data_IF_054670971571
#
_entry.id   IF_054670971571
#
_cell.length_a   1.000
_cell.length_b   1.000
_cell.length_c   1.000
_cell.angle_alpha   90.00
_cell.angle_beta   90.00
_cell.angle_gamma   90.00
#
_symmetry.space_group_name_H-M   'P 1'
#
loop_
_entity.id
_entity.type
_entity.pdbx_description
1 polymer ?
#
# COMPACT_ATOMS: atom_id res chain seq x y z
N UNK A 1 10.93 90.08 26.11
CA UNK A 1 10.37 89.76 27.14
C UNK A 1 9.49 88.58 26.68
N UNK A 2 9.05 87.67 27.23
CA UNK A 2 8.01 86.58 27.59
C UNK A 2 7.22 86.17 26.28
N UNK A 3 7.88 84.37 25.91
CA UNK A 3 7.12 83.36 25.07
C UNK A 3 6.12 83.20 25.95
N UNK A 4 4.82 82.53 25.41
CA UNK A 4 3.23 81.84 25.78
C UNK A 4 3.40 81.06 24.77
N UNK A 5 3.54 79.89 24.54
CA UNK A 5 2.97 78.39 24.62
C UNK A 5 1.42 78.74 23.98
N UNK A 6 2.03 77.39 23.02
CA UNK A 6 0.93 76.12 22.61
C UNK A 6 1.27 74.99 22.22
N UNK A 7 1.33 74.34 22.51
CA UNK A 7 1.46 72.70 21.58
C UNK A 7 0.47 72.13 20.98
N UNK A 8 0.98 71.51 20.00
CA UNK A 8 0.21 70.72 19.03
C UNK A 8 1.08 69.21 19.20
N UNK A 9 0.36 68.05 19.98
CA UNK A 9 1.05 66.67 19.48
C UNK A 9 0.50 65.99 17.84
N UNK A 10 1.28 65.87 17.19
CA UNK A 10 0.96 65.19 16.09
C UNK A 10 1.51 63.82 16.25
N UNK A 11 0.44 62.93 16.05
CA UNK A 11 0.87 61.36 15.79
C UNK A 11 1.66 60.64 15.25
N UNK A 12 2.94 60.17 15.32
CA UNK A 12 3.76 59.49 14.20
C UNK A 12 3.19 58.21 13.98
N UNK A 13 2.60 57.92 13.12
CA UNK A 13 2.53 56.46 12.82
C UNK A 13 2.94 55.43 12.43
N UNK A 14 4.10 54.71 13.22
CA UNK A 14 5.19 53.82 13.06
C UNK A 14 4.73 53.07 11.87
N UNK A 15 4.98 52.70 10.69
CA UNK A 15 4.86 51.57 10.05
C UNK A 15 5.42 50.11 10.50
N UNK A 16 5.08 49.81 11.43
CA UNK A 16 5.71 48.18 11.25
C UNK A 16 5.73 47.57 10.65
N UNK A 17 6.97 47.89 10.03
CA UNK A 17 7.46 46.05 8.76
C UNK A 17 7.74 45.24 9.46
N UNK A 18 6.59 44.25 9.78
CA UNK A 18 6.69 42.99 10.01
C UNK A 18 7.54 42.21 9.47
N UNK A 19 8.32 41.71 9.32
CA UNK A 19 8.94 41.09 8.58
C UNK A 19 8.63 39.67 8.98
N UNK A 20 7.96 38.90 8.47
CA UNK A 20 7.37 37.75 8.15
C UNK A 20 8.63 36.67 7.97
N UNK A 21 9.32 36.20 9.16
CA UNK A 21 10.29 35.24 8.60
C UNK A 21 9.12 34.12 8.33
N UNK A 22 8.91 33.94 7.11
CA UNK A 22 8.67 32.38 6.72
C UNK A 22 9.84 31.51 6.83
N UNK A 23 9.62 30.46 8.10
CA UNK A 23 9.97 29.58 8.56
C UNK A 23 9.85 29.05 7.29
N UNK A 24 10.14 28.51 5.91
CA UNK A 24 10.43 27.10 4.93
C UNK A 24 10.67 25.95 5.89
N UNK A 25 9.70 25.59 6.43
CA UNK A 25 9.81 23.81 6.94
C UNK A 25 10.77 23.37 5.96
N UNK A 26 11.77 23.32 6.28
CA UNK A 26 12.77 22.89 5.63
C UNK A 26 12.36 20.93 6.05
N UNK A 27 11.91 20.57 4.87
CA UNK A 27 11.56 19.24 4.82
C UNK A 27 12.43 18.21 4.85
N UNK A 28 12.77 17.92 6.93
CA UNK A 28 14.00 17.18 7.89
C UNK A 28 14.36 16.05 6.18
N UNK A 29 15.89 15.91 6.00
CA UNK A 29 15.88 15.06 5.41
C UNK A 29 16.02 13.96 5.58
N UNK A 30 15.24 12.99 5.34
CA UNK A 30 15.08 11.31 6.53
C UNK A 30 15.58 10.93 5.92
N UNK A 31 16.61 10.51 6.68
CA UNK A 31 17.67 8.92 6.42
C UNK A 31 17.15 8.21 5.87
N UNK A 32 15.82 7.96 5.95
CA UNK A 32 14.64 6.63 5.78
C UNK A 32 14.29 6.42 4.56
N UNK A 33 14.33 5.22 3.35
CA UNK A 33 13.22 5.25 2.75
C UNK A 33 12.78 4.47 2.84
N UNK A 34 11.41 4.61 2.73
CA UNK A 34 10.36 3.39 2.66
C UNK A 34 9.41 3.13 1.81
N UNK A 35 9.35 2.16 1.35
CA UNK A 35 8.98 1.26 0.01
C UNK A 35 7.72 0.36 0.57
N UNK A 36 6.42 0.58 0.12
CA UNK A 36 5.68 -0.61 0.22
C UNK A 36 5.78 -1.31 -1.24
N UNK A 37 5.42 -2.94 -1.10
CA UNK A 37 6.13 -3.42 -2.31
C UNK A 37 5.22 -3.63 -3.29
N UNK A 38 3.68 -3.51 -2.66
CA UNK A 38 2.85 -3.16 -3.80
C UNK A 38 2.50 -1.93 -4.70
N UNK A 39 3.59 -0.70 -4.07
CA UNK A 39 3.58 0.46 -5.08
C UNK A 39 4.71 0.15 -6.08
N UNK A 40 5.19 -0.89 -5.97
CA UNK A 40 6.30 -1.08 -7.03
C UNK A 40 5.53 -0.78 -8.23
N UNK A 41 6.36 -0.09 -9.34
CA UNK A 41 5.65 0.56 -10.77
C UNK A 41 5.39 -0.51 -11.85
N UNK A 42 6.52 -1.39 -11.78
CA UNK A 42 5.96 -2.92 -12.19
C UNK A 42 6.13 -3.88 -11.74
N UNK A 43 5.50 -4.82 -11.75
CA UNK A 43 5.25 -5.81 -10.60
C UNK A 43 6.08 -6.70 -11.16
N UNK A 44 6.20 -7.12 -12.30
CA UNK A 44 6.64 -8.17 -13.45
C UNK A 44 5.47 -9.45 -13.50
N UNK A 45 6.17 -10.42 -12.90
CA UNK A 45 5.52 -11.86 -13.06
C UNK A 45 5.01 -12.30 -11.19
N UNK A 46 4.98 -10.86 -10.28
CA UNK A 46 4.98 -11.18 -8.92
C UNK A 46 3.25 -10.17 -8.92
N UNK A 47 2.33 -11.12 -8.29
CA UNK A 47 0.55 -10.42 -7.97
C UNK A 47 0.87 -9.65 -6.39
N UNK A 48 -0.22 -8.42 -6.86
CA UNK A 48 -0.50 -7.71 -5.61
C UNK A 48 -1.40 -9.11 -4.77
N UNK A 49 -1.31 -9.51 -3.38
CA UNK A 49 -2.12 -10.16 -2.90
C UNK A 49 -2.40 -9.89 -1.36
N UNK A 50 -3.92 -9.71 -0.84
CA UNK A 50 -4.43 -9.15 -0.46
C UNK A 50 -4.94 -9.82 1.27
N UNK A 51 -4.51 -11.22 1.38
CA UNK A 51 -4.72 -12.41 2.42
C UNK A 51 -4.75 -12.23 3.60
N UNK A 52 -3.27 -11.20 3.86
CA UNK A 52 -3.16 -10.96 5.24
C UNK A 52 -3.10 -9.65 5.54
N UNK A 53 -3.79 -8.53 4.80
CA UNK A 53 -4.00 -7.39 5.29
C UNK A 53 -4.46 -7.27 5.99
N UNK A 54 -5.52 -7.92 7.04
CA UNK A 54 -5.93 -7.60 8.41
C UNK A 54 -5.08 -7.76 9.48
N UNK A 55 -4.09 -8.78 9.12
CA UNK A 55 -2.78 -8.78 10.06
C UNK A 55 -1.55 -8.07 10.13
N UNK A 56 -1.84 -7.71 8.81
CA UNK A 56 0.02 -6.89 8.37
C UNK A 56 -0.60 -5.44 8.06
N UNK A 57 -1.86 -4.70 8.32
CA UNK A 57 -2.13 -3.75 7.88
C UNK A 57 -2.05 -3.04 6.13
N UNK A 58 -1.33 -4.15 5.37
CA UNK A 58 -1.26 -3.66 4.27
C UNK A 58 -1.09 -4.85 3.25
N UNK A 59 -1.21 -5.06 1.76
CA UNK A 59 -0.98 -6.07 1.03
C UNK A 59 0.30 -6.33 0.82
N UNK A 60 0.62 -7.38 -0.04
CA UNK A 60 2.24 -7.75 -0.39
C UNK A 60 2.27 -7.99 -1.54
N UNK A 61 3.49 -8.37 -2.23
CA UNK A 61 4.03 -8.60 -3.66
C UNK A 61 4.32 -10.17 -3.00
N UNK A 62 3.83 -10.67 -4.10
CA UNK A 62 3.41 -12.35 -4.50
C UNK A 62 4.16 -13.08 -5.38
N UNK A 63 5.30 -13.62 -5.65
CA UNK A 63 5.76 -14.65 -6.84
C UNK A 63 5.38 -16.28 -7.57
N UNK A 64 4.41 -15.28 -8.45
CA UNK A 64 3.42 -16.59 -8.61
C UNK A 64 3.83 -17.46 -9.81
N UNK A 65 4.87 -17.92 -9.85
CA UNK A 65 5.48 -18.75 -10.80
C UNK A 65 5.79 -20.26 -11.07
N UNK A 66 4.42 -20.88 -10.38
CA UNK A 66 4.68 -22.31 -9.77
C UNK A 66 5.48 -23.11 -10.16
N UNK A 67 7.07 -22.87 -9.71
CA UNK A 67 7.82 -23.75 -9.72
C UNK A 67 8.95 -23.05 -10.96
N UNK A 68 8.83 -21.92 -11.22
CA UNK A 68 9.22 -21.51 -12.45
C UNK A 68 10.13 -20.22 -11.92
N UNK A 69 10.85 -19.23 -11.42
CA UNK A 69 11.48 -18.13 -11.17
C UNK A 69 10.37 -17.06 -12.13
N UNK A 70 9.69 -16.26 -11.73
CA UNK A 70 9.08 -15.20 -12.27
C UNK A 70 10.08 -13.73 -12.26
N UNK A 71 9.13 -12.90 -13.53
CA UNK A 71 9.65 -12.08 -13.83
C UNK A 71 10.02 -11.05 -12.89
N UNK A 72 10.93 -10.19 -12.52
CA UNK A 72 11.31 -8.84 -11.75
C UNK A 72 9.94 -8.01 -11.62
N UNK A 73 9.50 -7.91 -9.87
CA UNK A 73 8.98 -6.86 -9.68
C UNK A 73 10.38 -5.44 -9.53
N UNK A 74 9.94 -4.15 -10.28
CA UNK A 74 10.91 -3.40 -10.52
C UNK A 74 9.90 -1.76 -9.63
N UNK A 75 10.84 -1.04 -9.17
CA UNK A 75 10.33 0.21 -9.00
C UNK A 75 11.68 0.97 -8.96
N UNK A 76 11.58 2.33 -8.99
CA UNK A 76 12.48 3.48 -8.69
C UNK A 76 12.13 4.25 -7.65
N UNK A 77 13.64 4.42 -6.67
CA UNK A 77 13.15 5.30 -5.60
C UNK A 77 14.42 6.56 -5.79
N UNK A 78 14.07 7.09 -4.90
CA UNK A 78 14.88 8.70 -4.77
C UNK A 78 15.56 8.89 -3.06
N UNK A 79 16.71 8.61 -3.07
CA UNK A 79 17.30 8.38 -1.54
C UNK A 79 17.59 9.89 -1.34
N UNK A 80 18.01 10.46 -0.49
CA UNK A 80 17.75 11.88 0.18
C UNK A 80 19.22 11.99 0.03
N UNK A 81 20.59 11.61 -0.46
CA UNK A 81 21.67 11.43 -0.80
C UNK A 81 22.74 10.04 -1.54
N UNK A 82 23.76 10.29 -1.78
CA UNK A 82 24.71 8.95 -1.88
C UNK A 82 25.09 8.89 -0.50
N UNK A 83 25.63 7.44 -0.31
CA UNK A 83 26.54 6.86 0.85
C UNK A 83 26.05 5.54 0.76
N UNK A 84 26.17 4.65 2.13
CA UNK A 84 25.70 3.76 2.72
C UNK A 84 24.46 3.88 3.29
N UNK A 85 24.03 2.83 2.62
CA UNK A 85 22.21 2.49 3.53
C UNK A 85 22.14 0.67 3.47
N UNK A 86 21.37 0.71 5.06
CA UNK A 86 21.03 -0.50 5.09
C UNK A 86 19.64 -1.12 4.43
N UNK A 87 19.70 -2.18 4.18
CA UNK A 87 18.40 -2.75 3.83
C UNK A 87 17.82 -3.71 5.08
N UNK A 88 16.39 -3.48 4.77
CA UNK A 88 15.43 -4.17 5.60
C UNK A 88 14.42 -4.79 4.91
N UNK A 89 14.02 -5.68 4.68
CA UNK A 89 13.17 -6.39 3.72
C UNK A 89 11.67 -7.33 4.88
N UNK A 90 10.51 -6.73 5.03
CA UNK A 90 9.74 -7.12 5.50
C UNK A 90 9.08 -8.84 4.76
N UNK A 91 9.62 -10.07 5.06
CA UNK A 91 9.03 -10.51 4.53
C UNK A 91 8.83 -11.82 5.27
N UNK A 92 7.74 -13.13 4.66
CA UNK A 92 7.52 -14.39 5.11
C UNK A 92 7.72 -15.71 4.85
N UNK A 93 8.42 -16.65 5.51
CA UNK A 93 8.81 -17.65 5.16
C UNK A 93 7.10 -18.29 4.88
N UNK A 94 6.43 -18.60 4.43
CA UNK A 94 5.53 -19.14 4.01
C UNK A 94 5.29 -20.85 4.45
N UNK A 95 6.41 -21.92 4.45
CA UNK A 95 6.30 -23.25 4.65
C UNK A 95 8.30 -23.27 5.43
N UNK A 96 7.87 -23.08 6.35
CA UNK A 96 9.66 -23.00 7.38
C UNK A 96 9.93 -24.25 6.75
N UNK A 97 9.79 -25.20 6.54
CA UNK A 97 10.11 -26.53 6.77
C UNK A 97 10.80 -26.40 5.73
N UNK A 98 10.78 -25.98 4.51
CA UNK A 98 11.32 -26.28 3.00
C UNK A 98 12.07 -24.55 2.67
N UNK A 99 11.46 -23.54 3.01
CA UNK A 99 11.18 -22.45 2.72
C UNK A 99 11.81 -22.03 1.07
N UNK A 100 10.36 -22.28 0.32
CA UNK A 100 10.66 -22.74 -1.09
C UNK A 100 10.20 -21.19 -2.21
N UNK A 101 9.59 -20.09 -1.02
CA UNK A 101 10.02 -18.85 -1.60
C UNK A 101 10.61 -17.72 -1.33
N UNK A 102 11.89 -18.23 -1.98
CA UNK A 102 12.96 -17.42 -1.76
C UNK A 102 13.68 -16.37 -2.98
N UNK A 103 14.03 -15.12 -2.81
CA UNK A 103 14.37 -14.05 -3.26
C UNK A 103 15.41 -13.69 -2.74
N UNK A 104 15.73 -12.54 -3.51
CA UNK A 104 16.70 -11.23 -3.31
C UNK A 104 16.10 -9.96 -3.44
N UNK A 105 16.87 -8.92 -3.26
CA UNK A 105 16.58 -7.65 -3.09
C UNK A 105 17.77 -7.26 -4.27
N UNK A 106 17.86 -6.46 -5.53
CA UNK A 106 18.59 -5.98 -6.68
C UNK A 106 18.35 -4.53 -5.70
N UNK A 107 19.75 -3.85 -5.14
CA UNK A 107 19.50 -2.46 -5.01
C UNK A 107 20.53 -1.68 -5.77
N UNK A 108 20.13 -0.87 -6.59
CA UNK A 108 21.11 0.18 -7.80
C UNK A 108 21.86 -1.27 -8.59
N UNK A 109 21.27 -2.16 -8.93
CA UNK A 109 21.93 -3.09 -9.82
C UNK A 109 23.09 -4.22 -8.59
N UNK A 110 23.07 -4.12 -7.51
CA UNK A 110 23.75 -5.36 -6.98
C UNK A 110 22.27 -5.86 -5.93
N UNK A 111 23.20 -7.45 -5.79
CA UNK A 111 21.77 -8.20 -5.27
C UNK A 111 22.47 -8.39 -4.01
N UNK A 112 21.75 -8.46 -3.37
CA UNK A 112 21.68 -8.64 -1.96
C UNK A 112 22.28 -9.77 -0.96
N UNK A 113 23.31 -10.01 -0.39
CA UNK A 113 23.71 -10.92 -0.17
C UNK A 113 23.01 -11.99 0.81
N UNK A 114 21.54 -11.33 1.53
CA UNK A 114 20.70 -12.52 2.40
C UNK A 114 20.27 -12.48 0.94
N UNK A 115 19.55 -13.44 1.43
CA UNK A 115 17.92 -14.03 0.55
C UNK A 115 17.27 -14.53 1.44
N UNK A 116 16.35 -13.89 1.45
CA UNK A 116 14.42 -13.42 1.75
C UNK A 116 13.91 -14.71 1.50
N UNK A 117 13.00 -14.58 2.69
CA UNK A 117 11.76 -15.67 2.65
C UNK A 117 12.40 -17.11 3.19
N UNK A 118 13.46 -16.81 4.62
CA UNK A 118 14.34 -18.06 4.92
C UNK A 118 13.90 -17.96 6.36
N UNK A 119 12.58 -17.34 6.64
CA UNK A 119 13.37 -16.57 8.39
C UNK A 119 12.75 -18.01 9.42
N UNK A 120 12.10 -19.30 9.04
CA UNK A 120 11.94 -20.44 9.76
C UNK A 120 11.06 -20.44 10.68
N UNK A 121 10.18 -19.37 10.33
CA UNK A 121 9.07 -19.41 11.58
C UNK A 121 7.60 -19.52 11.15
N UNK A 122 7.67 -18.42 10.51
CA UNK A 122 6.27 -18.85 9.58
C UNK A 122 5.54 -17.22 9.93
N UNK A 123 6.35 -16.24 10.38
CA UNK A 123 5.77 -15.01 10.67
C UNK A 123 6.03 -13.87 9.44
N UNK A 124 5.62 -12.87 9.79
CA UNK A 124 5.89 -11.76 8.74
C UNK A 124 6.99 -11.17 9.65
N UNK A 125 8.42 -10.74 9.15
CA UNK A 125 9.17 -10.28 9.84
C UNK A 125 10.24 -9.26 9.17
N UNK A 126 10.79 -8.46 9.64
CA UNK A 126 11.79 -7.53 8.97
C UNK A 126 13.22 -8.04 9.11
N UNK A 127 13.91 -8.67 7.81
CA UNK A 127 14.95 -9.56 7.73
C UNK A 127 16.18 -8.21 7.47
N UNK A 128 17.42 -8.19 8.13
CA UNK A 128 18.94 -7.99 7.41
C UNK A 128 19.20 -8.13 6.41
N UNK A 129 18.75 -7.12 5.04
CA UNK A 129 19.20 -7.59 3.68
C UNK A 129 21.28 -7.07 3.85
N UNK A 130 21.55 -6.18 4.59
CA UNK A 130 22.86 -6.44 4.32
C UNK A 130 23.27 -4.54 4.17
N UNK A 131 24.37 -4.48 4.10
CA UNK A 131 24.70 -2.44 3.48
C UNK A 131 25.10 -2.53 2.23
N UNK A 132 24.73 -1.40 1.65
CA UNK A 132 24.99 -0.63 0.05
C UNK A 132 25.75 0.30 0.46
N UNK A 133 26.47 0.31 -0.75
CA UNK A 133 27.47 1.60 -0.78
C UNK A 133 26.68 2.09 -2.21
N UNK A 134 26.21 3.09 -1.78
CA UNK A 134 25.32 3.89 -3.02
C UNK A 134 25.59 5.23 -3.55
N UNK A 135 26.33 5.28 -5.15
CA UNK A 135 26.84 6.44 -5.62
C UNK A 135 25.62 7.68 -5.92
N UNK A 136 24.81 7.25 -6.45
CA UNK A 136 23.42 7.86 -7.19
C UNK A 136 22.08 7.89 -6.38
N UNK A 137 21.92 9.04 -5.69
CA UNK A 137 20.75 9.13 -5.00
C UNK A 137 19.18 8.75 -5.68
N UNK A 138 19.20 8.66 -7.09
CA UNK A 138 18.17 7.98 -7.94
C UNK A 138 19.01 6.94 -8.64
N UNK A 139 18.30 5.54 -8.00
CA UNK A 139 18.38 4.53 -7.74
C UNK A 139 16.93 3.08 -8.37
N UNK A 140 17.43 2.07 -8.74
CA UNK A 140 16.19 0.99 -9.24
C UNK A 140 16.75 -0.33 -7.93
N UNK A 141 15.15 -0.59 -7.73
CA UNK A 141 14.86 -1.50 -7.04
C UNK A 141 14.56 -2.62 -7.40
N UNK A 142 14.84 -3.80 -7.05
CA UNK A 142 14.11 -5.35 -8.00
C UNK A 142 13.63 -6.14 -6.86
N UNK A 143 12.49 -6.77 -6.83
CA UNK A 143 12.43 -8.57 -6.17
C UNK A 143 13.00 -9.19 -7.33
N UNK A 144 14.21 -9.83 -7.10
CA UNK A 144 13.94 -10.78 -8.01
C UNK A 144 14.16 -12.52 -7.31
N UNK A 145 13.05 -12.92 -8.19
CA UNK A 145 12.93 -14.58 -7.58
C UNK A 145 13.34 -15.55 -7.87
N UNK A 146 13.91 -16.57 -6.83
CA UNK A 146 15.13 -17.58 -6.89
C UNK A 146 14.28 -19.16 -7.17
N UNK A 147 12.81 -18.89 -7.19
CA UNK A 147 12.18 -20.32 -7.05
C UNK A 147 11.09 -20.43 -7.70
N UNK A 148 10.25 -19.27 -7.51
CA UNK A 148 9.31 -19.50 -8.33
C UNK A 148 7.76 -20.10 -7.62
N UNK A 149 7.93 -19.94 -6.17
CA UNK A 149 7.12 -20.71 -5.22
C UNK A 149 6.63 -19.57 -4.56
N UNK A 150 5.93 -18.69 -4.57
CA UNK A 150 5.18 -17.76 -3.72
C UNK A 150 5.78 -17.12 -2.52
N UNK A 151 7.45 -16.42 -3.19
CA UNK A 151 8.22 -15.47 -2.31
C UNK A 151 7.16 -14.44 -2.10
N UNK A 152 6.98 -13.71 -0.82
CA UNK A 152 6.48 -12.77 -0.06
C UNK A 152 7.49 -11.91 0.33
N UNK A 153 7.06 -10.56 -0.39
CA UNK A 153 7.61 -9.44 0.31
C UNK A 153 6.57 -8.02 0.16
N UNK A 154 6.50 -8.00 1.74
CA UNK A 154 5.83 -6.90 1.91
C UNK A 154 6.50 -4.78 1.71
N UNK A 155 7.07 -4.95 2.51
CA UNK A 155 7.89 -4.15 2.37
C UNK A 155 9.46 -4.22 2.14
N UNK A 156 10.42 -2.53 1.91
CA UNK A 156 11.69 -2.38 1.47
C UNK A 156 11.93 -1.15 2.61
N UNK A 157 13.02 -1.30 3.29
CA UNK A 157 13.49 -0.06 4.01
C UNK A 157 15.20 0.29 3.61
N UNK A 158 15.14 1.32 2.80
CA UNK A 158 16.83 1.68 2.79
C UNK A 158 17.30 2.98 3.88
N UNK A 159 17.83 2.41 4.87
CA UNK A 159 18.21 3.43 6.10
C UNK A 159 19.46 3.89 5.74
N UNK A 160 20.16 5.13 5.90
CA UNK A 160 21.19 6.04 6.06
C UNK A 160 22.02 6.08 7.61
N UNK A 161 21.09 5.28 8.33
CA UNK A 161 20.89 5.58 10.28
C UNK A 161 21.36 3.79 10.20
N UNK A 162 22.48 3.74 9.96
CA UNK A 162 22.97 1.76 9.97
C UNK A 162 22.17 1.67 11.82
N UNK A 163 22.47 2.07 12.37
CA UNK A 163 21.46 1.90 13.85
C UNK A 163 19.87 1.44 14.04
N UNK A 164 19.42 2.29 12.70
CA UNK A 164 17.69 1.83 12.49
C UNK A 164 17.39 0.48 12.51
N UNK A 165 16.11 0.44 13.45
CA UNK A 165 15.54 -1.04 13.35
C UNK A 165 13.94 -0.62 13.16
N UNK A 166 13.60 -1.37 12.31
CA UNK A 166 11.88 -1.13 12.31
C UNK A 166 11.55 -2.07 13.31
N UNK A 167 10.18 -1.44 13.29
CA UNK A 167 9.20 -2.58 14.40
C UNK A 167 8.65 -3.77 13.70
N UNK A 168 8.85 -4.10 15.00
CA UNK A 168 7.92 -5.67 14.75
C UNK A 168 6.09 -5.39 15.22
N UNK A 169 6.45 -4.23 16.40
CA UNK A 169 4.90 -4.60 17.07
C UNK A 169 4.28 -3.80 16.33
N UNK A 170 2.84 -3.75 16.13
CA UNK A 170 1.86 -3.31 15.07
C UNK A 170 1.65 -2.21 15.17
N UNK A 171 1.33 -1.43 16.57
CA UNK A 171 1.25 -0.37 16.76
C UNK A 171 2.27 0.60 16.28
N UNK A 172 3.12 0.37 16.64
CA UNK A 172 4.73 1.27 15.98
C UNK A 172 4.99 1.09 14.61
N UNK A 173 4.56 0.09 14.19
CA UNK A 173 4.58 -0.21 12.52
C UNK A 173 3.90 0.31 11.86
N UNK A 174 2.69 0.52 12.31
CA UNK A 174 1.49 1.41 11.88
C UNK A 174 2.50 2.95 11.86
N UNK A 175 2.57 3.58 12.84
CA UNK A 175 3.41 4.84 12.88
C UNK A 175 3.96 4.87 12.19
N UNK A 176 5.28 4.06 12.35
CA UNK A 176 6.60 4.40 11.08
C UNK A 176 6.25 4.19 9.73
N UNK A 177 5.29 3.49 9.33
CA UNK A 177 4.48 3.52 7.91
C UNK A 177 4.02 4.83 7.58
N UNK A 178 3.17 5.79 8.51
CA UNK A 178 3.34 7.07 8.69
C UNK A 178 4.09 7.86 8.48
N UNK A 179 5.26 7.39 9.53
CA UNK A 179 6.35 8.64 9.46
C UNK A 179 7.01 8.31 8.22
N UNK A 180 7.26 7.55 7.77
CA UNK A 180 8.24 7.75 7.14
C UNK A 180 7.65 7.43 5.55
N UNK A 181 6.38 7.50 5.00
CA UNK A 181 5.47 7.83 4.01
C UNK A 181 5.04 6.52 2.96
N UNK A 182 5.33 5.42 4.02
CA UNK A 182 4.55 3.88 3.09
C UNK A 182 3.25 4.10 3.17
N UNK A 183 2.35 4.75 3.87
CA UNK A 183 0.83 5.46 3.83
C UNK A 183 0.08 7.11 3.31
N UNK A 184 -0.56 7.27 2.68
CA UNK A 184 -0.53 8.55 2.94
C UNK A 184 -1.51 8.85 3.57
N UNK A 185 -0.69 10.23 4.60
CA UNK A 185 -1.60 10.93 5.47
C UNK A 185 -2.54 11.64 5.13
N UNK A 186 -2.62 11.90 3.84
CA UNK A 186 -3.92 12.72 3.22
C UNK A 186 -5.13 12.12 3.21
N UNK A 187 -6.10 12.71 4.35
CA UNK A 187 -7.51 11.56 4.36
C UNK A 187 -8.40 12.71 3.42
N UNK A 188 -8.68 12.10 2.09
CA UNK A 188 -9.61 12.35 0.82
C UNK A 188 -11.04 12.22 1.76
N UNK A 189 -12.05 13.28 1.31
CA UNK A 189 -13.00 13.30 1.95
C UNK A 189 -14.05 13.55 0.45
N UNK A 190 -14.06 12.63 -0.06
CA UNK A 190 -14.44 12.55 -1.64
C UNK A 190 -16.17 12.89 -1.67
N UNK A 191 -16.85 13.42 -0.15
CA UNK A 191 -18.39 13.96 -0.31
C UNK A 191 -18.55 14.86 -1.35
N UNK A 192 -20.31 15.09 -0.91
CA UNK A 192 -21.02 14.38 0.22
C UNK A 192 -21.59 13.13 -0.75
N UNK A 193 -21.87 11.97 -0.11
CA UNK A 193 -22.04 10.93 -0.84
C UNK A 193 -23.62 10.65 0.27
N UNK A 194 -25.00 10.15 -0.41
CA UNK A 194 -26.11 9.94 0.61
C UNK A 194 -26.14 8.59 1.56
N UNK A 195 -25.24 7.35 0.66
CA UNK A 195 -25.00 6.61 0.82
C UNK A 195 -23.99 5.71 0.57
N UNK A 196 -23.03 5.30 1.52
CA UNK A 196 -21.53 4.81 2.06
C UNK A 196 -22.14 3.25 1.98
N UNK A 197 -21.26 2.03 0.83
CA UNK A 197 -20.93 0.94 0.87
C UNK A 197 -19.87 0.58 1.24
N UNK A 198 -19.93 -0.42 1.74
CA UNK A 198 -18.31 -0.85 2.56
C UNK A 198 -18.19 -2.47 2.25
N UNK A 199 -17.91 -2.87 0.99
CA UNK A 199 -17.10 -4.23 0.21
C UNK A 199 -18.00 -4.32 -0.85
N UNK A 200 -17.14 -4.41 -2.35
CA UNK A 200 -17.41 -4.72 -3.31
C UNK A 200 -18.18 -6.02 -4.03
N UNK A 201 -18.69 -6.96 -3.16
CA UNK A 201 -19.18 -8.14 -2.92
C UNK A 201 -20.24 -8.17 -4.05
N UNK A 202 -21.26 -9.08 -3.81
CA UNK A 202 -22.67 -9.59 -4.28
C UNK A 202 -23.49 -8.53 -3.71
N UNK A 203 -23.71 -8.77 -2.62
CA UNK A 203 -24.89 -7.94 -1.58
C UNK A 203 -24.31 -6.26 -1.70
N UNK A 204 -22.86 -6.06 -1.73
CA UNK A 204 -22.41 -4.66 -1.38
C UNK A 204 -22.59 -4.01 -3.40
N UNK A 205 -22.25 -4.82 -4.28
CA UNK A 205 -22.73 -4.43 -5.81
C UNK A 205 -24.14 -4.26 -5.74
N UNK A 206 -25.01 -4.95 -5.18
CA UNK A 206 -25.91 -4.94 -5.52
C UNK A 206 -27.07 -3.84 -4.87
N UNK A 207 -26.35 -3.49 -3.75
CA UNK A 207 -27.03 -2.25 -2.57
C UNK A 207 -26.79 -0.98 -3.18
N UNK A 208 -25.22 -1.07 -3.76
CA UNK A 208 -25.21 0.09 -4.31
C UNK A 208 -25.30 0.40 -5.75
N UNK A 209 -25.97 -0.25 -6.70
CA UNK A 209 -26.61 -0.31 -7.59
C UNK A 209 -28.37 0.02 -7.55
N UNK A 210 -28.75 -0.27 -6.18
CA UNK A 210 -30.10 -0.41 -5.69
C UNK A 210 -29.71 1.15 -5.28
N UNK A 211 -29.13 1.55 -4.36
CA UNK A 211 -28.89 2.97 -4.03
C UNK A 211 -28.73 4.04 -5.00
N UNK A 212 -28.10 3.73 -5.97
CA UNK A 212 -27.77 4.74 -7.15
C UNK A 212 -29.11 4.99 -7.84
N UNK A 213 -30.08 3.68 -8.61
CA UNK A 213 -30.88 3.69 -9.10
C UNK A 213 -32.14 4.36 -8.52
N UNK A 214 -32.29 4.49 -6.66
CA UNK A 214 -33.32 5.34 -6.26
C UNK A 214 -32.84 6.69 -5.82
N UNK A 215 -31.68 7.17 -6.88
CA UNK A 215 -31.04 8.33 -7.00
C UNK A 215 -30.12 8.85 -5.66
N UNK A 216 -29.78 7.93 -5.04
CA UNK A 216 -28.88 8.51 -3.92
C UNK A 216 -27.28 8.74 -4.72
N UNK A 217 -26.50 9.44 -4.32
CA UNK A 217 -25.21 9.60 -4.65
C UNK A 217 -24.18 8.89 -3.75
N UNK A 218 -23.65 7.52 -4.00
CA UNK A 218 -23.51 6.37 -3.61
C UNK A 218 -22.11 6.34 -3.92
N UNK A 219 -20.98 6.19 -2.51
CA UNK A 219 -19.78 5.79 -2.55
C UNK A 219 -19.44 4.43 -1.82
N UNK A 220 -19.09 3.45 -2.52
CA UNK A 220 -18.96 2.17 -2.86
C UNK A 220 -17.22 1.71 -2.84
N UNK A 221 -16.75 1.77 -1.22
CA UNK A 221 -15.37 1.22 -0.85
C UNK A 221 -15.62 -0.48 -0.99
N UNK A 222 -13.81 -0.14 -2.13
CA UNK A 222 -13.55 -2.11 -2.02
C UNK A 222 -11.99 -2.43 -1.98
N UNK A 223 -11.57 -2.99 -1.11
CA UNK A 223 -10.47 -3.13 -0.93
C UNK A 223 -9.45 -4.07 -1.78
N UNK A 224 -10.24 -4.49 -2.76
CA UNK A 224 -9.75 -5.41 -4.35
C UNK A 224 -10.37 -4.50 -5.22
N UNK A 225 -9.56 -4.53 -6.39
CA UNK A 225 -9.20 -3.76 -8.07
C UNK A 225 -10.67 -4.56 -8.88
N UNK A 226 -11.30 -5.91 -8.29
CA UNK A 226 -12.42 -6.53 -8.85
C UNK A 226 -13.27 -6.67 -7.64
N UNK A 227 -14.75 -6.18 -7.90
CA UNK A 227 -15.91 -6.54 -7.58
C UNK A 227 -16.33 -7.61 -7.66
N UNK A 228 -17.07 -8.18 -6.72
CA UNK A 228 -18.24 -9.70 -6.57
C UNK A 228 -17.36 -10.68 -5.65
N UNK A 229 -16.49 -10.07 -4.83
CA UNK A 229 -16.41 -10.81 -3.57
C UNK A 229 -15.64 -12.65 -4.37
N UNK A 230 -16.35 -13.19 -3.74
CA UNK A 230 -15.61 -14.92 -3.90
C UNK A 230 -16.36 -15.00 -5.69
N UNK A 231 -17.67 -14.60 -6.49
CA UNK A 231 -17.78 -14.17 -7.56
C UNK A 231 -16.99 -13.13 -8.24
N UNK A 232 -15.96 -12.84 -8.03
CA UNK A 232 -15.33 -12.04 -8.84
C UNK A 232 -14.31 -12.89 -9.67
N UNK A 233 -14.10 -12.29 -10.57
CA UNK A 233 -12.81 -13.19 -11.98
C UNK A 233 -11.78 -13.71 -11.09
N UNK A 234 -11.44 -12.95 -9.80
CA UNK A 234 -10.24 -13.67 -8.74
C UNK A 234 -10.16 -14.95 -8.81
N UNK A 235 -11.54 -15.23 -7.99
CA UNK A 235 -12.00 -16.41 -7.16
C UNK A 235 -12.62 -17.13 -7.65
N UNK A 236 -13.53 -16.84 -8.40
CA UNK A 236 -14.37 -17.92 -9.61
C UNK A 236 -15.11 -18.39 -8.69
N UNK A 237 -15.65 -17.71 -7.61
CA UNK A 237 -17.26 -18.61 -7.23
C UNK A 237 -18.43 -17.88 -7.63
N UNK A 238 -18.97 -18.90 -8.74
CA UNK A 238 -20.24 -18.30 -8.90
C UNK A 238 -21.18 -18.02 -8.25
N UNK A 239 -21.85 -17.02 -8.25
CA UNK A 239 -23.36 -17.11 -7.64
C UNK A 239 -24.31 -18.19 -7.76
N UNK A 240 -24.57 -19.10 -7.11
CA UNK A 240 -25.58 -19.81 -6.75
C UNK A 240 -26.68 -20.25 -5.90
N UNK A 241 -27.65 -19.64 -6.35
CA UNK A 241 -28.88 -19.76 -5.35
C UNK A 241 -29.26 -20.99 -4.35
N UNK A 242 -29.92 -21.02 -3.48
CA UNK A 242 -30.43 -22.30 -3.17
C UNK A 242 -30.81 -23.32 -3.84
N UNK A 243 -30.10 -24.59 -4.40
CA UNK A 243 -30.48 -25.46 -5.12
C UNK A 243 -30.60 -26.83 -4.21
N UNK A 244 -31.28 -26.62 -2.96
CA UNK A 244 -32.22 -27.67 -2.69
C UNK A 244 -33.05 -28.01 -3.18
N UNK A 245 -32.95 -29.33 -4.06
CA UNK A 245 -33.71 -29.59 -4.81
C UNK A 245 -35.11 -29.48 -4.47
N UNK A 246 -35.26 -28.34 -4.65
CA UNK A 246 -37.33 -28.04 -4.38
C UNK A 246 -37.71 -27.60 -5.70
N UNK A 247 -38.83 -28.23 -5.73
CA UNK A 247 -39.82 -27.94 -7.37
C UNK A 247 -39.48 -26.63 -8.56
N UNK A 248 -38.90 -25.93 -7.46
CA UNK A 248 -39.36 -24.64 -8.11
C UNK A 248 -37.56 -24.25 -7.63
N UNK A 249 -37.02 -24.42 -8.75
CA UNK A 249 -35.87 -24.20 -8.54
C UNK A 249 -35.41 -22.49 -8.65
N UNK A 250 -35.87 -21.35 -7.47
CA UNK A 250 -35.65 -20.02 -7.75
C UNK A 250 -34.17 -19.81 -7.87
N UNK A 251 -33.87 -19.33 -9.06
CA UNK A 251 -32.60 -18.57 -9.23
C UNK A 251 -32.59 -17.48 -8.65
N UNK A 252 -31.23 -17.13 -8.03
CA UNK A 252 -31.14 -15.35 -8.00
C UNK A 252 -31.72 -14.70 -8.86
N UNK A 253 -33.10 -13.77 -8.37
CA UNK A 253 -33.58 -12.81 -8.92
C UNK A 253 -33.19 -10.66 -8.60
N UNK A 254 -33.77 -10.28 -9.47
CA UNK A 254 -33.79 -8.88 -9.25
C UNK A 254 -32.34 -8.51 -9.62
N UNK A 255 -31.49 -7.46 -8.88
CA UNK A 255 -30.22 -6.79 -9.43
C UNK A 255 -29.06 -8.31 -9.32
N UNK A 256 -29.41 -9.17 -8.57
CA UNK A 256 -28.52 -10.19 -8.57
C UNK A 256 -28.84 -11.41 -10.27
N UNK A 257 -29.54 -11.15 -10.77
CA UNK A 257 -30.12 -11.59 -11.89
C UNK A 257 -29.68 -10.56 -12.97
N UNK A 258 -29.02 -9.24 -12.91
CA UNK A 258 -28.47 -8.74 -13.96
C UNK A 258 -26.80 -8.97 -14.13
N UNK A 259 -26.40 -9.23 -12.72
CA UNK A 259 -24.96 -9.66 -12.80
C UNK A 259 -24.48 -10.98 -12.93
N UNK A 260 -25.48 -11.99 -13.18
CA UNK A 260 -25.49 -13.59 -14.13
C UNK A 260 -25.10 -12.87 -15.47
N UNK A 261 -23.75 -13.23 -16.09
CA UNK A 261 -23.48 -13.56 -17.80
C UNK A 261 -24.07 -13.97 -18.25
N UNK A 262 -25.53 -15.04 -18.16
CA UNK A 262 -25.77 -15.94 -18.28
C UNK A 262 -25.08 -17.21 -18.43
N UNK A 263 -25.40 -18.66 -17.77
CA UNK A 263 -24.99 -19.21 -17.57
C UNK A 263 -25.71 -20.31 -19.62
N UNK A 264 -24.85 -20.55 -20.37
CA UNK A 264 -25.38 -21.13 -21.54
C UNK A 264 -25.93 -22.21 -21.27
N UNK A 265 -27.27 -21.88 -21.90
CA UNK A 265 -28.27 -23.33 -21.82
C UNK A 265 -27.86 -24.01 -22.66
N UNK A 266 -27.60 -25.27 -21.64
CA UNK A 266 -27.46 -26.30 -22.17
C UNK A 266 -28.15 -27.03 -23.03
N UNK A 267 -28.39 -26.67 -24.69
CA UNK A 267 -29.21 -27.47 -25.31
C UNK A 267 -28.55 -28.47 -25.47
#
# INVERSE_FOLDING_TARGET
MRKKQIAAYCILAAMGLVFCRSTASGAEVRDIVWLEAEQFAECGGWSNDQQFTSQMGSPYLLATGVGRPVADAVTKARLPRPGRYRLWVRCRDWYPERSPGQFQVIVAGRPSKTTFGRAKDGAWKWTDGGEFDIESPKIELRLHDLTGWWGRCDALILSADLKFRPADDPAELARQRELYGGVSREIKEPGPYDVVVVGGGLAGSAAAVAAARLGCRVALIQDRPVLGGNASTEIGVPPQGDTTNEPLDPRETGIMEEFDPGIPSHT
#
